data_IF_462543602485
#
_entry.id   IF_462543602485
#
_cell.length_a   1.000
_cell.length_b   1.000
_cell.length_c   1.000
_cell.angle_alpha   90.00
_cell.angle_beta   90.00
_cell.angle_gamma   90.00
#
_symmetry.space_group_name_H-M   'P 1'
#
loop_
_entity.id
_entity.type
_entity.pdbx_description
1 polymer ?
#
# COMPACT_ATOMS: atom_id res chain seq x y z
N UNK A 1 14.05 20.18 -18.44
CA UNK A 1 13.17 18.88 -18.94
C UNK A 1 12.45 19.22 -18.32
N UNK A 2 10.97 18.89 -18.40
CA UNK A 2 10.11 18.73 -17.61
C UNK A 2 9.68 16.91 -17.74
N UNK A 3 10.28 16.43 -16.35
CA UNK A 3 9.95 15.06 -16.19
C UNK A 3 8.05 14.95 -16.06
N UNK A 4 7.76 14.32 -16.93
CA UNK A 4 6.41 14.90 -17.15
C UNK A 4 5.82 13.07 -16.06
N UNK A 5 5.60 12.86 -15.03
CA UNK A 5 5.40 12.13 -14.22
C UNK A 5 4.28 11.51 -15.01
N UNK A 6 4.11 10.37 -15.81
CA UNK A 6 3.64 9.42 -16.56
C UNK A 6 2.49 8.44 -15.28
N UNK A 7 1.56 8.36 -14.89
CA UNK A 7 0.60 7.83 -13.61
C UNK A 7 0.64 6.22 -14.07
N UNK A 8 1.35 5.32 -13.30
CA UNK A 8 1.16 3.69 -13.43
C UNK A 8 0.04 3.41 -14.42
N UNK A 9 0.15 2.45 -15.24
CA UNK A 9 -0.86 1.55 -16.30
C UNK A 9 -1.09 0.18 -14.98
N UNK A 10 -2.28 -0.08 -14.83
CA UNK A 10 -2.85 -1.46 -14.38
C UNK A 10 -3.24 -2.25 -16.02
N UNK A 11 -2.42 -3.59 -15.99
CA UNK A 11 -2.55 -4.04 -17.11
C UNK A 11 -2.95 -5.86 -16.97
N UNK A 12 -3.30 -6.17 -17.90
CA UNK A 12 -4.66 -8.03 -17.83
C UNK A 12 -3.56 -7.67 -19.39
N UNK A 13 -2.95 -9.22 -19.09
CA UNK A 13 -2.28 -10.04 -20.06
C UNK A 13 -1.17 -9.09 -21.34
N UNK A 14 -0.64 -7.68 -20.71
CA UNK A 14 0.46 -7.04 -21.97
C UNK A 14 -0.45 -5.76 -22.03
N UNK A 15 -2.18 -5.96 -21.64
CA UNK A 15 -3.03 -4.58 -22.83
C UNK A 15 -3.48 -3.81 -21.32
N UNK A 16 -3.49 -2.30 -21.22
CA UNK A 16 -3.69 -1.54 -20.11
C UNK A 16 -5.46 -1.23 -20.55
N UNK A 17 -5.33 -2.10 -18.42
CA UNK A 17 -7.15 -2.15 -18.32
C UNK A 17 -7.41 -0.49 -17.68
N UNK A 18 -6.37 0.00 -16.91
CA UNK A 18 -6.57 1.42 -16.56
C UNK A 18 -4.95 2.23 -16.30
N UNK A 19 -5.35 3.88 -16.28
CA UNK A 19 -4.22 4.52 -16.42
C UNK A 19 -4.67 5.96 -16.16
N UNK A 20 -4.52 6.61 -14.86
CA UNK A 20 -3.83 5.91 -13.80
C UNK A 20 -4.66 4.95 -13.18
N UNK A 21 -4.04 3.34 -12.81
CA UNK A 21 -4.82 3.33 -11.73
C UNK A 21 -5.06 3.74 -10.41
N UNK A 22 -6.39 3.08 -9.96
CA UNK A 22 -6.92 4.15 -8.68
C UNK A 22 -6.93 2.91 -7.53
N UNK A 23 -6.17 3.58 -6.96
CA UNK A 23 -5.53 2.84 -5.36
C UNK A 23 -6.81 2.27 -5.04
N UNK A 24 -7.83 3.10 -4.53
CA UNK A 24 -8.90 2.91 -3.12
C UNK A 24 -9.51 1.72 -3.74
N UNK A 25 -9.62 1.23 -4.77
CA UNK A 25 -10.54 -0.36 -5.34
C UNK A 25 -9.41 -1.01 -6.01
N UNK A 26 -8.22 -1.29 -5.23
CA UNK A 26 -7.34 -2.14 -6.32
C UNK A 26 -7.24 -3.28 -5.54
N UNK A 27 -7.59 -3.37 -4.32
CA UNK A 27 -7.88 -4.82 -3.19
C UNK A 27 -9.47 -5.49 -4.10
N UNK A 28 -10.28 -4.66 -4.31
CA UNK A 28 -11.39 -5.35 -4.76
C UNK A 28 -11.24 -5.86 -6.21
N UNK A 29 -10.58 -5.29 -6.97
CA UNK A 29 -9.84 -5.38 -8.51
C UNK A 29 -9.23 -6.49 -8.69
N UNK A 30 -8.31 -6.84 -8.13
CA UNK A 30 -7.69 -7.84 -7.88
C UNK A 30 -8.12 -9.33 -6.97
N UNK A 31 -9.10 -9.18 -6.48
CA UNK A 31 -9.97 -10.07 -5.56
C UNK A 31 -11.12 -10.54 -6.72
N UNK A 32 -11.41 -9.79 -7.71
CA UNK A 32 -12.38 -10.08 -8.84
C UNK A 32 -12.13 -10.78 -9.73
N UNK A 33 -10.45 -10.58 -10.26
CA UNK A 33 -9.62 -11.05 -11.34
C UNK A 33 -9.22 -12.68 -10.32
N UNK A 34 -8.79 -12.34 -9.12
CA UNK A 34 -8.60 -14.13 -8.21
C UNK A 34 -10.11 -14.85 -8.79
N UNK A 35 -11.01 -14.70 -8.01
CA UNK A 35 -12.18 -15.16 -8.40
C UNK A 35 -12.34 -15.76 -9.52
N UNK A 36 -12.56 -14.50 -10.94
CA UNK A 36 -12.99 -14.81 -12.11
C UNK A 36 -11.65 -16.09 -12.52
N UNK A 37 -10.36 -16.07 -12.51
CA UNK A 37 -9.29 -17.34 -12.53
C UNK A 37 -9.86 -18.41 -11.99
N UNK A 38 -10.10 -18.76 -10.61
CA UNK A 38 -10.86 -19.88 -9.91
C UNK A 38 -11.95 -20.43 -10.82
N UNK A 39 -12.88 -19.58 -11.23
CA UNK A 39 -13.99 -20.13 -11.70
C UNK A 39 -13.42 -20.53 -13.44
N UNK A 40 -12.48 -20.04 -13.79
CA UNK A 40 -12.55 -20.25 -15.25
C UNK A 40 -11.29 -21.67 -14.86
N UNK A 41 -10.70 -22.04 -14.07
CA UNK A 41 -9.99 -22.68 -13.61
C UNK A 41 -10.92 -24.52 -12.99
N UNK A 42 -11.69 -24.11 -12.80
CA UNK A 42 -12.44 -25.18 -11.92
C UNK A 42 -12.92 -26.49 -11.57
N UNK A 43 -12.06 -27.02 -13.50
CA UNK A 43 -12.48 -28.10 -14.18
C UNK A 43 -10.58 -28.73 -13.55
N UNK A 44 -10.02 -28.32 -13.46
CA UNK A 44 -8.30 -28.45 -13.71
C UNK A 44 -7.74 -28.32 -12.18
N UNK A 45 -6.40 -28.87 -11.91
CA UNK A 45 -6.05 -28.13 -10.91
C UNK A 45 -5.08 -27.13 -11.37
N UNK A 46 -4.88 -25.85 -10.41
CA UNK A 46 -4.19 -24.43 -11.22
C UNK A 46 -3.60 -24.39 -9.48
N UNK A 47 -2.46 -23.18 -9.86
CA UNK A 47 -2.03 -22.63 -8.66
C UNK A 47 -2.64 -21.21 -8.77
N UNK A 48 -2.92 -20.40 -7.29
CA UNK A 48 -3.26 -19.03 -7.52
C UNK A 48 -2.08 -18.35 -6.68
N UNK A 49 -1.13 -17.60 -7.44
CA UNK A 49 -0.21 -16.64 -6.19
C UNK A 49 -0.90 -15.50 -5.96
N UNK A 50 -1.75 -14.98 -5.22
CA UNK A 50 -1.96 -13.75 -4.93
C UNK A 50 -1.68 -12.80 -4.10
N UNK A 51 -0.87 -11.72 -4.45
CA UNK A 51 -0.04 -11.23 -3.60
C UNK A 51 -1.03 -9.63 -3.32
N UNK A 52 -1.01 -9.39 -2.36
CA UNK A 52 -1.77 -8.19 -1.55
C UNK A 52 -0.54 -7.34 -1.64
N UNK A 53 -1.31 -6.02 -2.07
CA UNK A 53 -0.45 -4.80 -2.33
C UNK A 53 -1.19 -3.59 -0.88
N UNK A 54 -2.32 -3.95 -0.58
CA UNK A 54 -2.02 -3.76 0.76
C UNK A 54 -1.33 -4.77 1.89
N UNK A 55 -0.87 -4.34 3.16
CA UNK A 55 -1.08 -2.91 3.87
C UNK A 55 0.29 -2.35 3.92
N UNK A 56 0.65 -2.49 2.83
CA UNK A 56 2.19 -1.17 2.09
C UNK A 56 1.77 0.21 2.77
N UNK A 57 2.80 1.02 2.97
CA UNK A 57 3.07 2.11 3.83
C UNK A 57 1.96 3.42 2.81
N UNK A 58 1.26 3.72 1.78
CA UNK A 58 0.35 3.78 0.96
C UNK A 58 -0.44 3.36 1.65
N UNK A 59 -1.36 3.73 2.53
CA UNK A 59 -2.57 2.58 2.98
C UNK A 59 -4.02 3.44 2.66
N UNK A 60 -4.76 2.45 2.12
CA UNK A 60 -5.74 3.19 1.25
C UNK A 60 -6.93 1.66 1.55
N UNK A 61 -8.01 2.64 1.25
CA UNK A 61 -9.57 1.38 2.02
C UNK A 61 -10.64 1.58 1.22
N UNK A 62 -11.31 1.35 0.40
CA UNK A 62 -12.49 1.02 -0.39
C UNK A 62 -13.31 1.90 0.63
N UNK A 63 -14.48 2.57 -0.31
CA UNK A 63 -15.31 3.29 0.40
C UNK A 63 -16.03 2.46 1.32
N UNK A 64 -16.67 1.31 1.03
CA UNK A 64 -17.39 0.42 2.26
C UNK A 64 -16.23 -0.17 3.33
N UNK A 65 -15.45 0.21 3.43
CA UNK A 65 -14.01 -0.57 4.95
C UNK A 65 -13.88 1.04 5.26
N UNK A 66 -14.01 2.09 4.51
CA UNK A 66 -13.24 3.40 5.57
C UNK A 66 -13.97 3.86 6.61
N UNK A 67 -13.13 4.19 7.36
CA UNK A 67 -13.76 4.48 9.31
C UNK A 67 -14.82 3.41 9.94
N UNK A 68 -14.71 2.28 9.31
CA UNK A 68 -14.97 0.97 10.04
C UNK A 68 -14.24 0.39 11.19
N UNK A 69 -12.86 0.58 11.17
CA UNK A 69 -11.71 0.24 12.34
C UNK A 69 -12.07 0.70 13.30
N UNK A 70 -11.11 0.50 14.25
CA UNK A 70 -11.22 1.32 15.98
C UNK A 70 -10.13 1.54 15.29
N UNK A 71 -8.73 1.07 14.51
CA UNK A 71 -7.31 1.30 14.32
C UNK A 71 -7.02 1.97 12.94
N UNK A 72 -7.96 3.38 12.66
CA UNK A 72 -8.29 4.28 11.58
C UNK A 72 -7.90 3.22 10.59
N UNK A 73 -7.08 3.69 9.36
CA UNK A 73 -6.49 3.50 7.87
C UNK A 73 -6.60 2.23 7.36
N UNK A 74 -5.24 1.86 8.27
CA UNK A 74 -4.39 0.32 9.00
C UNK A 74 -5.75 -0.85 9.16
N UNK A 75 -6.67 -0.17 10.01
CA UNK A 75 -7.29 -1.33 10.46
C UNK A 75 -8.63 -1.68 9.50
N UNK A 76 -9.04 -0.17 8.60
CA UNK A 76 -9.77 -0.22 7.57
C UNK A 76 -9.16 -1.14 6.26
N UNK A 77 -7.71 -1.16 5.76
CA UNK A 77 -7.10 -2.14 5.08
C UNK A 77 -7.01 -3.47 5.29
N UNK A 78 -6.64 -3.39 6.67
CA UNK A 78 -6.96 -5.46 6.95
C UNK A 78 -8.06 -5.83 7.00
N UNK A 79 -9.65 -4.99 7.02
CA UNK A 79 -10.68 -5.40 7.11
C UNK A 79 -11.25 -6.05 5.95
N UNK A 80 -10.61 -4.94 4.38
CA UNK A 80 -10.29 -5.35 3.36
C UNK A 80 -9.74 -6.68 2.78
N UNK A 81 -8.49 -6.74 2.99
CA UNK A 81 -7.77 -7.89 2.78
C UNK A 81 -8.78 -8.92 3.31
N UNK A 82 -8.82 -9.16 4.72
CA UNK A 82 -9.61 -10.22 5.19
C UNK A 82 -11.30 -10.34 4.78
N UNK A 83 -11.93 -9.56 4.27
CA UNK A 83 -12.99 -9.90 3.20
C UNK A 83 -13.02 -10.00 1.77
N UNK A 84 -11.25 -10.08 1.24
CA UNK A 84 -10.79 -10.45 -0.29
C UNK A 84 -10.66 -11.95 0.09
N UNK A 85 -10.38 -12.44 1.23
CA UNK A 85 -9.87 -13.43 1.88
C UNK A 85 -11.16 -14.52 2.11
N UNK A 86 -12.24 -13.62 2.35
CA UNK A 86 -13.39 -14.51 2.51
C UNK A 86 -13.69 -15.03 1.70
N UNK A 87 -14.12 -13.54 0.31
CA UNK A 87 -14.12 -14.26 -1.13
C UNK A 87 -13.66 -15.17 -1.62
N UNK A 88 -12.19 -15.24 -1.83
CA UNK A 88 -11.89 -16.69 -2.05
C UNK A 88 -11.88 -17.51 -1.32
N UNK A 89 -11.88 -18.08 -0.16
CA UNK A 89 -12.78 -19.27 0.35
C UNK A 89 -14.45 -19.27 0.36
N UNK A 90 -15.19 -18.05 0.12
CA UNK A 90 -16.31 -18.54 -0.47
C UNK A 90 -16.57 -19.10 -1.89
N UNK A 91 -15.71 -18.55 -2.99
CA UNK A 91 -15.55 -19.31 -3.93
C UNK A 91 -15.02 -20.93 -4.18
N UNK A 92 -14.12 -20.92 -3.30
CA UNK A 92 -13.31 -22.27 -3.25
C UNK A 92 -14.94 -22.97 -2.77
N UNK A 93 -15.63 -22.70 -1.58
CA UNK A 93 -16.63 -23.77 -1.25
C UNK A 93 -17.81 -23.80 -2.34
N UNK A 94 -18.13 -22.98 -2.84
CA UNK A 94 -19.19 -22.71 -4.25
C UNK A 94 -19.17 -23.60 -5.50
N UNK A 95 -17.62 -23.48 -4.95
CA UNK A 95 -17.30 -24.48 -6.43
C UNK A 95 -17.03 -26.12 -6.10
N UNK A 96 -17.30 -26.61 -4.69
CA UNK A 96 -17.08 -27.18 -4.89
C UNK A 96 -15.13 -28.16 -4.25
N UNK A 97 -14.15 -27.22 -4.55
CA UNK A 97 -13.07 -27.07 -4.33
C UNK A 97 -12.65 -27.36 -2.74
N UNK A 98 -13.13 -26.81 -2.00
CA UNK A 98 -12.38 -26.77 -0.75
C UNK A 98 -11.91 -27.85 -0.04
N UNK A 99 -12.12 -29.17 -0.08
CA UNK A 99 -11.23 -30.58 0.49
C UNK A 99 -10.31 -31.02 -0.52
N UNK A 100 -10.02 -30.10 -1.70
CA UNK A 100 -9.13 -30.72 -2.61
C UNK A 100 -8.24 -29.42 -2.46
N UNK A 101 -8.33 -28.48 -2.06
CA UNK A 101 -7.40 -26.97 -2.34
C UNK A 101 -6.57 -26.98 -1.21
N UNK A 102 -5.68 -27.12 -0.96
CA UNK A 102 -4.10 -26.13 0.02
C UNK A 102 -3.83 -24.71 -0.31
N UNK A 103 -4.88 -23.53 1.19
CA UNK A 103 -4.09 -22.80 1.25
C UNK A 103 -3.53 -21.79 2.10
N UNK A 104 -2.45 -21.44 2.03
CA UNK A 104 -1.72 -20.73 2.67
C UNK A 104 -1.59 -19.33 2.50
N UNK A 105 -1.92 -18.75 4.15
CA UNK A 105 -1.80 -17.43 3.80
C UNK A 105 -0.45 -17.01 4.60
N UNK A 106 0.43 -15.81 4.16
CA UNK A 106 1.89 -15.45 5.06
C UNK A 106 1.95 -14.22 4.87
N UNK A 107 2.67 -13.31 5.60
CA UNK A 107 3.56 -11.85 5.16
C UNK A 107 5.04 -11.76 4.56
N UNK A 108 5.30 -11.30 3.71
CA UNK A 108 6.72 -11.01 3.08
C UNK A 108 7.60 -10.56 3.99
N UNK A 109 6.67 -9.59 4.95
CA UNK A 109 7.70 -9.03 6.17
C UNK A 109 7.09 -8.75 7.70
N UNK A 110 7.20 -8.67 8.23
CA UNK A 110 6.58 -8.29 9.81
C UNK A 110 6.48 -6.62 9.53
N UNK A 111 5.22 -6.15 10.68
CA UNK A 111 4.85 -4.65 10.41
C UNK A 111 6.42 -3.73 10.45
N UNK A 112 5.80 -2.69 10.36
CA UNK A 112 6.63 -1.66 10.23
C UNK A 112 6.32 -0.97 11.49
N UNK A 113 7.50 -0.99 12.60
CA UNK A 113 7.55 -0.25 13.39
C UNK A 113 7.30 1.00 13.52
N UNK A 114 6.85 1.85 14.37
CA UNK A 114 6.95 3.47 13.98
C UNK A 114 8.30 4.38 14.08
N UNK A 115 9.63 3.63 14.75
CA UNK A 115 10.85 3.76 14.41
C UNK A 115 10.91 3.47 12.90
N UNK A 116 10.72 2.26 12.39
CA UNK A 116 11.33 1.32 11.29
C UNK A 116 10.44 2.59 10.19
N UNK A 117 8.97 3.67 10.25
CA UNK A 117 8.17 4.61 9.24
C UNK A 117 9.42 5.96 9.33
N UNK A 118 9.64 6.17 10.61
CA UNK A 118 10.62 7.39 10.82
C UNK A 118 12.17 7.62 9.66
N UNK A 119 12.25 5.99 10.08
CA UNK A 119 13.46 5.84 9.33
C UNK A 119 13.55 6.11 7.50
N UNK A 120 12.38 5.10 7.14
CA UNK A 120 12.08 5.09 5.74
C UNK A 120 11.78 6.72 5.60
N UNK A 121 10.49 7.29 5.86
CA UNK A 121 10.44 9.15 5.68
C UNK A 121 11.97 9.50 5.51
N UNK A 122 12.45 9.66 6.59
CA UNK A 122 14.31 10.10 6.34
C UNK A 122 14.97 9.86 5.42
N UNK A 123 15.42 8.52 5.09
CA UNK A 123 15.85 8.35 3.95
C UNK A 123 15.29 8.90 2.52
N UNK A 124 14.27 8.80 2.56
CA UNK A 124 13.38 9.34 1.60
C UNK A 124 13.92 11.01 1.52
N UNK A 125 13.64 11.63 2.80
CA UNK A 125 14.40 13.43 2.84
C UNK A 125 15.71 13.11 2.29
N UNK A 126 16.69 11.82 2.14
CA UNK A 126 17.84 12.30 2.23
C UNK A 126 18.25 13.88 1.37
N UNK A 127 19.28 14.61 1.63
CA UNK A 127 19.30 15.89 1.11
C UNK A 127 19.87 15.51 -0.43
N UNK A 128 19.17 16.24 -1.02
CA UNK A 128 19.92 16.50 -2.34
C UNK A 128 21.12 17.61 -2.26
N UNK A 129 22.57 17.37 -1.94
CA UNK A 129 23.57 17.91 -1.73
C UNK A 129 23.98 19.29 -2.80
N UNK A 130 23.02 20.00 -2.10
CA UNK A 130 23.45 21.84 -3.23
C UNK A 130 23.90 22.65 -2.10
N UNK A 131 25.82 22.71 -2.24
CA UNK A 131 26.33 23.37 -1.34
C UNK A 131 25.64 24.97 -2.43
N UNK A 132 25.70 25.87 -0.70
CA UNK A 132 26.74 27.07 -0.47
C UNK A 132 26.48 27.55 0.79
N UNK A 133 27.51 27.25 1.71
CA UNK A 133 28.21 27.91 2.72
C UNK A 133 27.96 29.70 2.74
N UNK A 134 27.62 30.33 3.65
CA UNK A 134 27.51 31.71 4.07
C UNK A 134 27.83 31.69 5.59
N UNK A 135 28.80 32.28 6.00
CA UNK A 135 28.76 32.44 7.30
C UNK A 135 28.25 33.56 7.92
N UNK A 136 28.00 33.89 9.16
CA UNK A 136 27.66 35.31 9.70
C UNK A 136 28.57 35.89 9.80
N UNK A 137 29.07 37.29 9.73
CA UNK A 137 29.88 38.36 10.29
C UNK A 137 28.85 38.59 11.68
N UNK A 138 30.61 39.00 12.61
CA UNK A 138 30.55 38.80 13.81
C UNK A 138 30.42 40.80 14.01
N UNK A 139 29.60 41.38 14.63
CA UNK A 139 29.44 42.06 14.94
C UNK A 139 29.04 43.32 16.31
N UNK A 140 29.75 43.49 17.03
CA UNK A 140 30.18 44.22 18.74
C UNK A 140 29.53 45.18 19.25
N UNK A 141 29.53 44.74 20.62
CA UNK A 141 29.02 45.63 21.96
C UNK A 141 28.20 46.48 21.14
N UNK A 142 26.97 47.21 22.52
CA UNK A 142 26.74 48.36 22.61
C UNK A 142 25.40 48.39 23.85
N UNK A 143 26.49 48.53 25.25
CA UNK A 143 25.83 49.09 26.54
C UNK A 143 24.72 49.87 26.67
N UNK A 144 24.14 49.37 27.96
CA UNK A 144 23.02 50.49 28.24
C UNK A 144 22.19 49.94 29.87
N UNK A 145 22.61 50.38 30.93
CA UNK A 145 22.37 50.01 32.03
C UNK A 145 20.42 50.76 32.31
N UNK A 146 19.77 49.99 33.04
CA UNK A 146 19.37 50.21 34.43
C UNK A 146 18.17 50.01 34.82
N UNK A 147 17.62 49.64 36.16
CA UNK A 147 16.79 48.73 36.72
C UNK A 147 15.35 49.95 36.87
N UNK A 148 14.32 49.02 36.98
CA UNK A 148 13.27 49.12 38.18
C UNK A 148 12.25 47.99 37.81
#
# INVERSE_FOLDING_TARGET
MSHSFQPSPMTRDRSVVEQPFRSENLTQSMTREAVAFMERNAARPFLLFFSFLQVHTAMFASAPFRGTSRHGIYGDAVHEVDWSVGQIMQTLGRLGLRENTLVYLSSDHRALTWRSCLQQVRSTEAPTASTKQGSPPAGKEGSGSLES
#
